data_IF_017191290002
#
_entry.id   IF_017191290002
#
_cell.length_a   1.000
_cell.length_b   1.000
_cell.length_c   1.000
_cell.angle_alpha   90.00
_cell.angle_beta   90.00
_cell.angle_gamma   90.00
#
_symmetry.space_group_name_H-M   'P 1'
#
loop_
_entity.id
_entity.type
_entity.pdbx_description
1 polymer ?
#
# COMPACT_ATOMS: atom_id res chain seq x y z
N UNK A 1 -12.58 1.44 0.18
CA UNK A 1 -12.90 3.04 -0.38
C UNK A 1 -13.97 2.79 -0.91
N UNK A 2 -15.02 4.34 -0.74
CA UNK A 2 -16.12 4.47 -1.08
C UNK A 2 -16.50 4.41 -3.03
N UNK A 3 -15.36 5.42 -3.22
CA UNK A 3 -15.32 4.55 -4.69
C UNK A 3 -15.19 3.63 -5.55
N UNK A 4 -14.92 2.63 -4.97
CA UNK A 4 -14.67 1.26 -5.28
C UNK A 4 -15.85 1.02 -5.00
N UNK A 5 -16.81 0.79 -4.38
CA UNK A 5 -18.24 0.50 -3.70
C UNK A 5 -18.91 1.28 -4.82
N UNK A 6 -19.32 2.32 -4.85
CA UNK A 6 -19.90 3.13 -6.10
C UNK A 6 -20.11 2.64 -7.26
N UNK A 7 -18.34 2.03 -8.05
CA UNK A 7 -18.14 1.50 -8.96
C UNK A 7 -18.77 0.27 -9.00
N UNK A 8 -18.76 -0.55 -8.22
CA UNK A 8 -19.36 -1.67 -7.99
C UNK A 8 -20.95 -1.91 -8.48
N UNK A 9 -21.28 -0.81 -7.68
CA UNK A 9 -22.71 -0.35 -7.91
C UNK A 9 -23.48 -0.01 -9.09
N UNK A 10 -22.19 0.29 -9.94
CA UNK A 10 -23.07 0.50 -11.34
C UNK A 10 -22.83 1.99 -11.76
N UNK A 11 -22.05 2.72 -10.55
CA UNK A 11 -21.93 4.13 -10.84
C UNK A 11 -21.10 4.88 -11.43
N UNK A 12 -21.00 5.39 -12.28
CA UNK A 12 -19.77 6.32 -12.99
C UNK A 12 -19.33 7.40 -12.24
N UNK A 13 -18.67 7.24 -11.13
CA UNK A 13 -18.28 7.98 -10.45
C UNK A 13 -16.81 8.08 -10.13
N UNK A 14 -16.30 9.67 -10.16
CA UNK A 14 -14.52 9.88 -10.00
C UNK A 14 -14.36 10.27 -8.35
N UNK A 15 -13.25 10.13 -7.80
CA UNK A 15 -12.89 10.53 -6.88
C UNK A 15 -13.37 12.12 -6.28
N UNK A 16 -13.08 12.84 -7.43
CA UNK A 16 -13.60 13.93 -6.96
C UNK A 16 -14.99 14.64 -6.43
N UNK A 17 -16.26 13.54 -7.32
CA UNK A 17 -17.39 13.85 -7.34
C UNK A 17 -17.62 12.87 -5.61
N UNK A 18 -17.23 12.33 -5.77
CA UNK A 18 -17.70 11.31 -4.21
C UNK A 18 -16.93 12.38 -3.10
N UNK A 19 -15.98 12.87 -2.99
CA UNK A 19 -15.61 13.76 -2.13
C UNK A 19 -16.35 15.04 -1.98
N UNK A 20 -16.85 15.62 -3.02
CA UNK A 20 -17.31 16.84 -3.27
C UNK A 20 -19.14 15.77 -2.21
N UNK A 21 -19.89 15.09 -2.58
CA UNK A 21 -20.49 14.46 -1.89
C UNK A 21 -20.47 14.17 -0.50
N UNK A 22 -19.52 13.52 -0.35
CA UNK A 22 -18.86 13.47 1.17
C UNK A 22 -18.84 14.70 1.82
N UNK A 23 -19.05 15.84 1.50
CA UNK A 23 -18.21 17.37 2.28
C UNK A 23 -19.88 17.55 2.33
N UNK A 24 -20.55 17.52 1.52
CA UNK A 24 -21.75 18.17 1.22
C UNK A 24 -22.73 17.32 2.05
N UNK A 25 -22.81 16.38 2.60
CA UNK A 25 -23.14 15.21 3.88
C UNK A 25 -22.98 15.55 5.21
N UNK A 26 -21.98 16.08 4.91
CA UNK A 26 -20.80 15.81 6.38
C UNK A 26 -20.64 14.39 6.70
N UNK A 27 -20.08 13.48 5.55
CA UNK A 27 -19.40 12.51 6.35
C UNK A 27 -17.87 12.06 5.92
N UNK A 28 -17.51 11.37 7.21
CA UNK A 28 -16.12 11.34 7.55
C UNK A 28 -15.98 9.44 7.45
N UNK A 29 -14.76 8.99 6.69
CA UNK A 29 -14.67 7.91 6.45
C UNK A 29 -13.51 7.07 7.20
N UNK A 30 -14.46 6.53 8.23
CA UNK A 30 -13.75 5.52 9.11
C UNK A 30 -12.79 4.31 8.58
N UNK A 31 -12.86 3.80 7.33
CA UNK A 31 -11.77 2.69 6.71
C UNK A 31 -11.13 2.50 7.40
N UNK A 32 -9.99 1.98 8.02
CA UNK A 32 -8.69 1.93 8.18
C UNK A 32 -7.54 2.48 7.07
N UNK A 33 -6.93 3.02 7.52
CA UNK A 33 -5.47 3.71 6.41
C UNK A 33 -5.09 2.72 5.71
N UNK A 34 -4.34 2.85 4.56
CA UNK A 34 -3.54 2.06 4.19
C UNK A 34 -2.61 1.27 4.74
N UNK A 35 -2.15 -0.24 5.02
CA UNK A 35 -1.40 -0.82 5.99
C UNK A 35 0.10 0.20 4.99
N UNK A 36 0.62 0.57 6.35
CA UNK A 36 2.15 1.46 6.36
C UNK A 36 2.91 -0.26 7.01
N UNK A 37 3.42 -0.34 5.81
CA UNK A 37 4.41 -1.95 6.23
C UNK A 37 5.58 -0.51 7.24
N UNK A 38 5.98 -1.48 8.22
CA UNK A 38 7.02 -0.96 8.85
C UNK A 38 8.50 -1.66 8.52
N UNK A 39 9.58 -0.48 7.94
CA UNK A 39 10.74 -1.53 8.47
C UNK A 39 11.34 -1.92 9.31
N UNK A 40 11.62 -3.35 9.00
CA UNK A 40 11.97 -4.41 9.83
C UNK A 40 13.78 -3.52 10.33
N UNK A 41 13.99 -2.61 11.06
CA UNK A 41 14.93 -1.67 11.22
C UNK A 41 16.11 -2.63 12.30
N UNK A 42 15.41 -3.68 12.85
CA UNK A 42 16.27 -4.48 13.97
C UNK A 42 16.02 -6.15 13.30
N UNK A 43 16.98 -6.51 13.64
CA UNK A 43 17.06 -8.35 13.12
C UNK A 43 16.40 -8.87 14.35
N UNK A 44 15.41 -9.70 13.84
CA UNK A 44 14.95 -10.72 14.57
C UNK A 44 15.86 -11.85 15.05
N UNK A 45 15.80 -11.87 16.61
CA UNK A 45 16.79 -12.94 16.66
C UNK A 45 16.83 -14.13 17.00
N UNK A 46 15.55 -14.53 16.47
CA UNK A 46 15.42 -16.09 16.14
C UNK A 46 15.04 -15.94 14.49
N UNK A 47 15.16 -14.98 14.11
CA UNK A 47 15.16 -15.54 12.17
C UNK A 47 16.33 -14.81 11.94
N UNK A 48 18.16 -15.29 11.95
CA UNK A 48 18.99 -14.43 11.19
C UNK A 48 18.48 -14.21 10.31
N UNK A 49 19.41 -13.12 9.79
CA UNK A 49 18.86 -12.33 8.52
C UNK A 49 20.55 -13.29 7.79
N UNK A 50 20.24 -14.31 7.48
CA UNK A 50 21.51 -15.16 6.38
C UNK A 50 21.45 -14.31 5.46
N UNK A 51 20.31 -13.86 4.93
CA UNK A 51 20.54 -13.32 3.83
C UNK A 51 20.79 -11.45 3.65
N UNK A 52 21.60 -11.22 4.82
CA UNK A 52 22.50 -9.83 4.87
C UNK A 52 23.69 -10.02 3.88
N UNK A 53 23.59 -9.63 2.65
CA UNK A 53 24.42 -10.06 1.69
C UNK A 53 25.15 -9.02 1.34
N UNK A 54 26.47 -9.17 2.40
CA UNK A 54 27.82 -8.64 1.45
C UNK A 54 27.87 -8.74 -0.07
N UNK A 55 26.55 -8.08 -0.86
CA UNK A 55 25.98 -7.91 -2.56
C UNK A 55 27.76 -8.00 -2.88
N UNK A 56 28.68 -8.49 -2.67
CA UNK A 56 30.27 -8.44 -3.20
C UNK A 56 30.32 -9.96 -4.58
N UNK A 57 29.29 -9.44 -5.48
CA UNK A 57 29.66 -10.34 -6.88
C UNK A 57 30.28 -9.15 -7.54
N UNK A 58 31.30 -9.74 -8.10
CA UNK A 58 32.13 -9.53 -9.00
C UNK A 58 32.36 -9.12 -10.18
N UNK A 59 31.04 -9.52 -11.14
CA UNK A 59 30.50 -9.21 -12.20
C UNK A 59 29.07 -9.26 -12.56
N UNK A 60 28.10 -8.47 -13.12
CA UNK A 60 27.06 -8.56 -13.07
C UNK A 60 26.52 -10.04 -13.57
N UNK A 61 25.25 -10.34 -13.34
CA UNK A 61 24.81 -11.79 -14.21
C UNK A 61 24.30 -11.33 -16.02
N UNK A 62 24.91 -12.32 -16.57
CA UNK A 62 24.28 -11.87 -18.18
C UNK A 62 23.39 -13.05 -18.60
N UNK A 63 22.86 -13.80 -18.25
CA UNK A 63 22.19 -14.81 -18.46
C UNK A 63 20.49 -14.35 -17.81
N UNK A 64 20.09 -14.46 -18.48
CA UNK A 64 18.37 -14.33 -18.57
C UNK A 64 17.60 -15.76 -18.66
#
# INVERSE_FOLDING_TARGET
MIVSMMLEDGEQIGRFKVRGLMRELELVSEQPGSHAYKPATVERSYIPNILNREFDVPAPNRVW
#
